data_IF_275171829635
#
_entry.id   IF_275171829635
#
_cell.length_a   1.000
_cell.length_b   1.000
_cell.length_c   1.000
_cell.angle_alpha   90.00
_cell.angle_beta   90.00
_cell.angle_gamma   90.00
#
_symmetry.space_group_name_H-M   'P 1'
#
loop_
_entity.id
_entity.type
_entity.pdbx_description
1 polymer ?
#
# COMPACT_ATOMS: atom_id res chain seq x y z
N UNK A 1 -33.39 -45.10 29.98
CA UNK A 1 -34.56 -43.66 29.60
C UNK A 1 -34.95 -42.97 30.84
N UNK A 2 -34.49 -41.96 30.51
CA UNK A 2 -35.06 -40.32 31.58
C UNK A 2 -33.93 -39.41 31.60
N UNK A 3 -34.04 -38.02 31.80
CA UNK A 3 -33.79 -36.90 31.90
C UNK A 3 -32.89 -36.38 30.08
N UNK A 4 -33.52 -36.19 29.28
CA UNK A 4 -34.01 -35.34 28.45
C UNK A 4 -34.68 -34.68 28.18
N UNK A 5 -35.56 -35.04 28.38
CA UNK A 5 -37.43 -34.53 27.95
C UNK A 5 -37.73 -33.66 28.36
N UNK A 6 -37.22 -33.00 30.31
CA UNK A 6 -38.29 -32.12 30.87
C UNK A 6 -37.72 -30.72 30.53
N UNK A 7 -37.41 -30.27 29.57
CA UNK A 7 -36.90 -28.95 29.50
C UNK A 7 -37.21 -28.01 28.19
N UNK A 8 -38.56 -28.57 27.77
CA UNK A 8 -38.46 -28.27 26.07
C UNK A 8 -39.92 -27.36 26.38
N UNK A 9 -40.55 -27.13 27.20
CA UNK A 9 -41.69 -25.80 27.13
C UNK A 9 -41.57 -25.10 28.48
N UNK A 10 -40.96 -23.71 28.19
CA UNK A 10 -41.67 -22.22 28.20
C UNK A 10 -40.85 -21.44 28.23
N UNK A 11 -41.24 -20.22 27.39
CA UNK A 11 -40.34 -19.22 27.00
C UNK A 11 -38.76 -19.22 26.38
N UNK A 12 -39.23 -18.36 25.43
CA UNK A 12 -38.34 -18.21 24.00
C UNK A 12 -37.57 -16.78 24.68
N UNK A 13 -36.04 -17.13 24.49
CA UNK A 13 -34.97 -16.30 24.28
C UNK A 13 -34.43 -16.45 23.45
N UNK A 14 -33.83 -16.28 22.68
CA UNK A 14 -33.03 -15.20 22.46
C UNK A 14 -31.33 -15.91 21.99
N UNK A 15 -30.87 -15.06 21.10
CA UNK A 15 -29.31 -15.45 20.58
C UNK A 15 -28.56 -16.88 20.52
N UNK A 16 -28.92 -17.00 19.04
CA UNK A 16 -28.29 -18.04 18.71
C UNK A 16 -26.18 -17.71 19.20
N UNK A 17 -25.40 -18.46 19.30
CA UNK A 17 -24.25 -18.19 19.16
C UNK A 17 -23.40 -17.48 17.77
N UNK A 18 -22.95 -16.41 17.71
CA UNK A 18 -22.48 -16.05 16.70
C UNK A 18 -21.46 -16.15 16.63
N UNK A 19 -20.99 -17.23 15.96
CA UNK A 19 -19.65 -17.80 14.95
C UNK A 19 -18.48 -16.39 15.03
N UNK A 20 -17.86 -17.00 15.46
CA UNK A 20 -16.57 -15.86 15.51
C UNK A 20 -16.43 -15.70 14.11
N UNK A 21 -16.61 -14.50 13.18
CA UNK A 21 -16.44 -13.76 12.04
C UNK A 21 -15.04 -13.27 12.52
N UNK A 22 -13.82 -14.84 11.91
CA UNK A 22 -12.79 -14.02 11.83
C UNK A 22 -12.39 -13.82 10.20
N UNK A 23 -12.56 -12.45 10.15
CA UNK A 23 -12.97 -12.07 8.60
C UNK A 23 -11.04 -11.99 8.50
N UNK A 24 -10.95 -13.37 7.57
CA UNK A 24 -9.92 -12.83 6.55
C UNK A 24 -10.72 -12.10 5.90
N UNK A 25 -9.88 -10.85 5.75
CA UNK A 25 -9.59 -9.77 4.76
C UNK A 25 -8.76 -10.73 3.64
N UNK A 26 -9.01 -10.60 2.92
CA UNK A 26 -8.47 -11.49 1.47
C UNK A 26 -7.99 -10.74 1.04
N UNK A 27 -6.44 -10.62 1.87
CA UNK A 27 -5.38 -9.67 1.09
C UNK A 27 -5.24 -9.39 -0.14
N UNK A 28 -5.51 -8.10 -0.88
CA UNK A 28 -5.17 -7.99 -2.21
C UNK A 28 -3.87 -8.51 -2.69
N UNK A 29 -3.56 -9.08 -3.46
CA UNK A 29 -1.81 -9.03 -3.86
C UNK A 29 -0.94 -7.94 -4.19
N UNK A 30 -1.90 -7.22 -4.53
CA UNK A 30 -0.72 -5.33 -4.01
C UNK A 30 -0.52 -5.21 -2.74
N UNK A 31 -1.35 -5.62 -1.76
CA UNK A 31 -0.75 -5.32 -0.08
C UNK A 31 0.46 -6.13 -0.20
N UNK A 32 0.76 -7.56 -0.60
CA UNK A 32 1.66 -8.31 -0.44
C UNK A 32 2.93 -7.45 -1.35
N UNK A 33 2.79 -7.54 -2.35
CA UNK A 33 3.91 -6.31 -3.22
C UNK A 33 3.98 -5.35 -2.86
N UNK A 34 3.53 -4.44 -2.11
CA UNK A 34 3.63 -3.37 -1.33
C UNK A 34 4.58 -3.65 -0.02
N UNK A 35 4.12 -4.71 1.09
CA UNK A 35 4.83 -4.67 2.02
C UNK A 35 6.41 -5.73 1.04
N UNK A 36 6.22 -6.71 0.64
CA UNK A 36 7.66 -6.49 -0.34
C UNK A 36 8.93 -5.63 -0.58
N UNK A 37 8.37 -4.53 -1.14
CA UNK A 37 9.16 -3.10 -1.99
C UNK A 37 9.31 -2.56 -0.93
N UNK A 38 8.55 -2.43 0.49
CA UNK A 38 8.54 -1.81 2.17
C UNK A 38 9.71 -2.64 2.49
N UNK A 39 9.98 -3.88 2.20
CA UNK A 39 10.72 -4.43 2.95
C UNK A 39 11.97 -4.57 2.41
N UNK A 40 12.48 -4.76 1.28
CA UNK A 40 13.24 -4.14 0.37
C UNK A 40 14.15 -2.59 0.52
N UNK A 41 13.55 -2.04 0.82
CA UNK A 41 13.81 -0.08 0.58
C UNK A 41 14.08 -0.74 1.72
N UNK A 42 13.91 -0.79 3.02
CA UNK A 42 14.30 -1.40 4.39
C UNK A 42 15.39 -1.56 4.48
N UNK A 43 15.72 -2.61 3.84
CA UNK A 43 17.10 -3.41 3.64
C UNK A 43 18.30 -2.51 3.31
N UNK A 44 17.79 -1.70 2.02
CA UNK A 44 18.46 -0.95 1.51
C UNK A 44 18.87 0.08 2.31
N UNK A 45 17.80 0.74 2.87
CA UNK A 45 18.62 1.92 4.09
C UNK A 45 18.94 1.43 5.41
N UNK A 46 18.86 0.04 5.82
CA UNK A 46 19.51 -0.15 6.74
C UNK A 46 20.61 -0.62 6.48
N UNK A 47 21.33 -1.27 4.65
CA UNK A 47 22.78 -1.74 4.84
C UNK A 47 23.24 0.08 4.24
N UNK A 48 22.67 1.33 4.61
CA UNK A 48 23.06 2.63 3.75
C UNK A 48 23.67 2.27 2.16
N UNK A 49 22.72 1.52 1.05
CA UNK A 49 22.40 2.00 0.27
C UNK A 49 21.81 2.65 -0.95
N UNK A 50 20.69 3.19 0.17
CA UNK A 50 20.04 4.30 -0.27
C UNK A 50 20.25 5.60 -0.26
N UNK A 51 19.78 6.31 -1.01
CA UNK A 51 20.13 7.65 -1.20
C UNK A 51 18.86 8.32 -0.08
N UNK A 52 18.34 7.40 0.67
CA UNK A 52 17.07 8.28 1.54
C UNK A 52 17.81 7.30 3.02
N UNK A 53 17.41 8.80 3.96
CA UNK A 53 18.14 7.82 5.55
C UNK A 53 17.01 7.02 6.12
N UNK A 54 15.90 7.17 5.49
CA UNK A 54 14.55 6.82 6.08
C UNK A 54 13.09 6.83 5.41
N UNK A 55 12.32 6.32 6.27
CA UNK A 55 11.05 6.04 5.42
C UNK A 55 10.13 6.65 6.89
N UNK A 56 9.27 7.02 5.40
CA UNK A 56 7.93 7.96 6.83
C UNK A 56 6.84 6.71 5.94
N UNK A 57 5.87 5.82 6.81
CA UNK A 57 4.99 5.28 6.44
C UNK A 57 3.62 5.67 6.73
N UNK A 58 2.70 6.26 6.15
CA UNK A 58 1.20 6.58 6.41
C UNK A 58 0.65 4.91 6.08
N UNK A 59 0.32 4.79 7.28
CA UNK A 59 -0.65 3.67 8.02
C UNK A 59 -2.23 3.67 7.69
N UNK A 60 -2.97 4.01 6.26
CA UNK A 60 -4.47 3.92 6.23
C UNK A 60 -5.21 2.76 5.99
N UNK A 61 -4.66 1.54 6.05
CA UNK A 61 -4.97 0.23 5.83
C UNK A 61 -4.46 -0.74 6.44
N UNK A 62 -3.88 -0.44 7.17
CA UNK A 62 -3.51 -1.51 8.63
C UNK A 62 -2.77 -0.97 9.82
N UNK A 63 -3.07 -1.32 10.85
CA UNK A 63 -2.72 -0.71 12.25
C UNK A 63 -1.15 -0.89 11.78
N UNK A 64 -0.86 -0.02 13.07
CA UNK A 64 0.76 0.08 12.85
C UNK A 64 1.75 -0.67 13.46
N UNK A 65 1.04 -1.80 14.39
CA UNK A 65 1.47 -3.05 14.83
C UNK A 65 1.77 -4.17 13.71
N UNK A 66 0.92 -4.09 12.67
CA UNK A 66 1.24 -4.78 11.64
C UNK A 66 2.46 -4.82 11.05
N UNK A 67 3.15 -3.17 10.67
CA UNK A 67 4.35 -3.04 10.37
C UNK A 67 5.07 -3.46 11.25
N UNK A 68 4.98 -3.34 11.94
CA UNK A 68 6.48 -3.18 12.92
C UNK A 68 6.51 -5.07 13.05
N UNK A 69 5.76 -5.76 13.19
CA UNK A 69 5.60 -7.20 13.20
C UNK A 69 6.28 -7.70 11.57
N UNK A 70 5.97 -6.74 10.94
CA UNK A 70 6.47 -7.34 9.17
C UNK A 70 7.97 -6.88 9.16
N UNK A 71 8.73 -5.56 9.65
CA UNK A 71 9.85 -5.08 9.94
C UNK A 71 10.67 -6.55 10.58
N UNK A 72 10.11 -7.06 12.14
CA UNK A 72 10.59 -7.85 12.91
C UNK A 72 10.70 -9.08 12.53
N UNK A 73 10.47 -9.73 11.76
CA UNK A 73 10.18 -10.89 10.95
C UNK A 73 11.28 -10.73 9.70
N UNK A 74 11.52 -9.46 8.80
CA UNK A 74 12.60 -9.03 8.42
C UNK A 74 14.13 -9.67 9.18
N UNK A 75 14.03 -9.30 10.43
CA UNK A 75 15.05 -9.30 11.12
C UNK A 75 15.69 -7.85 11.81
N UNK A 76 14.60 -7.03 11.70
CA UNK A 76 14.64 -5.43 12.01
C UNK A 76 14.47 -5.14 13.20
N UNK A 77 15.43 -4.73 14.43
CA UNK A 77 14.90 -5.07 15.82
C UNK A 77 14.13 -3.22 15.69
N UNK A 78 13.09 -3.12 16.79
CA UNK A 78 12.14 -1.63 16.89
C UNK A 78 13.36 -0.94 17.11
N UNK A 79 14.40 -1.16 18.34
CA UNK A 79 15.40 -0.02 18.70
C UNK A 79 15.78 0.51 17.21
N UNK A 80 16.33 -0.37 17.12
CA UNK A 80 17.22 0.13 15.09
C UNK A 80 16.39 0.71 14.56
N UNK A 81 14.52 -0.01 14.32
CA UNK A 81 13.93 0.55 13.00
C UNK A 81 13.79 1.95 13.70
N UNK A 82 13.65 2.55 14.74
CA UNK A 82 13.44 4.22 14.77
C UNK A 82 13.72 5.10 14.03
N UNK A 83 15.43 4.94 14.13
CA UNK A 83 15.91 5.73 13.68
C UNK A 83 15.74 6.19 12.60
N UNK A 84 15.03 5.29 11.32
CA UNK A 84 15.30 5.36 10.16
C UNK A 84 13.61 5.35 9.89
N UNK A 85 12.97 4.91 10.32
CA UNK A 85 11.46 3.96 9.88
C UNK A 85 10.50 4.83 11.08
N UNK A 86 9.76 5.87 10.05
CA UNK A 86 8.34 6.22 11.24
C UNK A 86 6.86 6.06 11.11
N UNK A 87 6.16 5.66 11.32
CA UNK A 87 4.83 6.08 11.11
C UNK A 87 3.55 6.86 11.42
N UNK A 88 3.26 7.43 10.89
CA UNK A 88 2.00 8.20 11.10
C UNK A 88 0.64 7.26 10.61
N UNK A 89 0.23 7.07 11.91
CA UNK A 89 -1.22 6.13 12.14
C UNK A 89 -2.46 7.02 11.75
N UNK A 90 -2.58 6.46 10.77
CA UNK A 90 -4.09 7.04 10.08
C UNK A 90 -5.03 6.08 10.16
N UNK A 91 -5.14 4.89 10.64
CA UNK A 91 -5.83 3.63 10.91
C UNK A 91 -6.91 3.28 12.12
N UNK A 92 -6.13 4.32 13.18
CA UNK A 92 -6.42 3.98 14.52
C UNK A 92 -7.76 4.46 14.97
N UNK A 93 -7.44 5.70 14.36
CA UNK A 93 -8.48 7.10 14.60
C UNK A 93 -8.52 7.74 13.17
N UNK A 94 -8.95 7.62 11.92
CA UNK A 94 -9.07 8.27 11.05
C UNK A 94 -9.96 9.28 10.62
N UNK A 95 -10.47 9.44 11.82
CA UNK A 95 -11.41 10.69 12.28
C UNK A 95 -10.94 11.86 13.13
N UNK A 96 -10.47 11.21 13.81
CA UNK A 96 -9.91 11.97 15.36
C UNK A 96 -11.48 11.84 16.22
N UNK A 97 -12.54 10.92 16.08
CA UNK A 97 -13.37 10.89 17.27
C UNK A 97 -13.34 10.47 18.66
N UNK A 98 -11.49 9.37 18.30
CA UNK A 98 -11.67 9.03 20.13
C UNK A 98 -10.58 9.96 20.69
N UNK A 99 -9.96 10.62 19.57
CA UNK A 99 -9.46 12.14 20.36
C UNK A 99 -10.39 12.91 20.85
N UNK A 100 -11.55 13.27 20.54
CA UNK A 100 -12.24 13.90 20.91
C UNK A 100 -13.26 13.64 21.77
N UNK A 101 -13.66 11.75 21.78
CA UNK A 101 -14.43 11.50 23.25
C UNK A 101 -13.11 11.57 24.35
N UNK A 102 -12.13 11.96 24.19
CA UNK A 102 -11.42 12.14 25.03
C UNK A 102 -11.24 12.94 25.60
N UNK A 103 -10.66 14.04 25.22
CA UNK A 103 -11.09 15.55 25.31
C UNK A 103 -12.20 15.96 25.93
N UNK A 104 -13.62 15.30 25.57
CA UNK A 104 -14.70 15.30 26.13
C UNK A 104 -14.93 14.31 27.56
N UNK A 105 -13.94 13.99 27.83
CA UNK A 105 -14.32 13.24 28.81
C UNK A 105 -14.78 11.56 29.03
N UNK A 106 -15.53 11.18 27.90
CA UNK A 106 -16.03 10.39 27.74
C UNK A 106 -15.36 8.76 27.93
N UNK A 107 -13.64 9.26 27.14
CA UNK A 107 -13.58 7.78 27.02
C UNK A 107 -11.99 7.98 28.37
N UNK A 108 -11.55 6.48 28.95
CA UNK A 108 -10.19 6.75 29.07
C UNK A 108 -9.11 6.57 28.51
N UNK A 109 -7.81 6.84 28.04
CA UNK A 109 -6.76 6.71 27.48
C UNK A 109 -6.40 4.93 27.51
N UNK A 110 -6.49 4.33 26.55
CA UNK A 110 -6.23 2.67 26.38
C UNK A 110 -4.62 3.17 25.63
N UNK A 111 -3.65 2.94 26.16
CA UNK A 111 -2.38 2.81 25.74
C UNK A 111 -2.03 2.13 24.33
N UNK A 112 -1.66 2.63 23.30
CA UNK A 112 -1.77 1.87 21.87
C UNK A 112 -0.21 0.51 22.68
N UNK A 113 -0.57 -0.48 22.01
CA UNK A 113 0.31 -1.80 22.62
C UNK A 113 2.25 -1.42 21.52
N UNK A 114 1.92 -0.94 20.78
CA UNK A 114 3.21 -0.40 19.90
C UNK A 114 4.26 0.23 20.37
N UNK A 115 5.51 -0.46 19.92
CA UNK A 115 6.75 -0.02 20.70
C UNK A 115 7.31 1.01 19.85
N UNK A 116 6.98 1.41 18.54
CA UNK A 116 7.66 2.41 17.98
C UNK A 116 7.04 3.41 18.44
N UNK A 117 7.72 5.00 17.54
CA UNK A 117 6.93 6.00 18.18
C UNK A 117 6.10 6.24 16.91
N UNK A 118 4.37 6.04 17.29
CA UNK A 118 3.34 6.12 16.81
C UNK A 118 3.13 7.79 16.62
N UNK A 119 2.89 8.33 15.50
CA UNK A 119 2.30 9.45 15.62
C UNK A 119 0.91 9.66 15.13
N UNK A 120 -0.34 9.43 15.65
CA UNK A 120 -1.04 9.58 15.62
C UNK A 120 -2.29 10.75 14.59
N UNK A 121 -2.62 10.38 13.72
CA UNK A 121 -2.80 11.37 12.66
C UNK A 121 -4.80 11.86 13.49
N UNK A 122 -4.82 12.74 13.43
CA UNK A 122 -6.47 13.45 14.12
C UNK A 122 -7.19 13.42 13.41
N UNK A 123 -7.18 13.85 11.68
CA UNK A 123 -7.90 13.97 10.65
C UNK A 123 -7.73 13.71 9.49
N UNK A 124 -8.11 12.45 9.09
CA UNK A 124 -7.32 12.30 7.38
C UNK A 124 -7.68 13.19 6.29
N UNK A 125 -8.81 14.20 6.65
CA UNK A 125 -9.46 15.12 5.48
C UNK A 125 -9.05 15.98 5.66
N UNK A 126 -7.70 16.63 6.60
CA UNK A 126 -7.28 17.75 6.66
C UNK A 126 -5.51 17.45 6.08
N UNK A 127 -5.76 17.40 4.78
CA UNK A 127 -4.45 17.39 3.80
C UNK A 127 -3.30 18.26 4.17
N UNK A 128 -3.44 19.40 4.69
CA UNK A 128 -1.97 20.09 5.25
C UNK A 128 -1.72 19.77 6.40
N UNK A 129 -2.70 19.24 7.25
CA UNK A 129 -1.85 18.94 9.06
C UNK A 129 -0.96 17.52 8.24
N UNK A 130 -1.48 16.53 7.97
CA UNK A 130 -1.02 15.63 7.42
C UNK A 130 0.28 15.74 6.36
N UNK A 131 0.15 16.42 5.71
CA UNK A 131 1.81 16.63 5.03
C UNK A 131 2.69 17.69 6.02
N UNK A 132 2.31 18.39 7.05
CA UNK A 132 3.11 18.79 7.39
C UNK A 132 3.76 18.11 8.68
N UNK A 133 2.57 16.52 9.12
CA UNK A 133 3.30 15.58 9.96
C UNK A 133 3.83 14.72 9.13
N UNK A 134 3.94 14.41 8.10
CA UNK A 134 5.09 13.49 7.07
C UNK A 134 6.12 14.47 7.15
N UNK A 135 6.05 15.74 6.64
CA UNK A 135 7.53 16.44 6.72
C UNK A 135 8.22 16.62 8.19
N UNK A 136 7.33 17.06 9.65
CA UNK A 136 7.78 16.54 11.06
C UNK A 136 8.75 15.26 11.06
N UNK A 137 7.84 14.34 10.98
CA UNK A 137 8.52 12.85 10.99
C UNK A 137 9.59 13.05 10.09
N UNK A 138 9.75 13.35 8.81
CA UNK A 138 10.87 13.02 7.71
C UNK A 138 11.84 13.87 8.28
N UNK A 139 12.36 14.78 8.80
CA UNK A 139 13.01 15.65 9.48
C UNK A 139 13.78 15.37 10.69
N UNK A 140 13.10 14.27 11.37
CA UNK A 140 13.62 13.87 12.54
C UNK A 140 14.62 12.41 11.71
N UNK A 141 14.17 12.19 10.30
CA UNK A 141 15.11 10.93 9.90
C UNK A 141 16.38 11.72 9.02
N UNK A 142 15.99 13.32 8.43
CA UNK A 142 16.91 13.60 7.98
C UNK A 142 18.04 14.38 8.88
N UNK A 143 18.03 13.70 9.97
CA UNK A 143 19.23 14.55 11.04
C UNK A 143 19.90 16.51 10.54
N UNK A 144 21.09 16.52 10.47
CA UNK A 144 21.71 17.83 10.08
C UNK A 144 21.07 18.59 8.74
N UNK A 145 19.98 18.05 8.31
CA UNK A 145 19.24 18.92 7.21
C UNK A 145 20.00 18.45 5.73
N UNK A 146 20.77 17.30 5.71
CA UNK A 146 20.86 17.23 4.61
C UNK A 146 20.50 16.01 3.67
N UNK A 147 19.99 15.45 5.01
CA UNK A 147 19.42 13.71 4.90
C UNK A 147 18.11 13.93 4.05
N UNK A 148 17.71 12.81 3.29
CA UNK A 148 16.19 12.69 2.80
C UNK A 148 15.57 11.64 3.14
N UNK A 149 14.32 11.21 3.08
CA UNK A 149 13.67 10.47 3.35
C UNK A 149 12.54 9.88 2.37
N UNK A 150 12.52 8.75 2.71
CA UNK A 150 10.93 8.09 1.38
C UNK A 150 9.72 7.82 1.84
N UNK A 151 8.82 8.42 1.52
CA UNK A 151 7.23 8.33 2.01
C UNK A 151 6.42 7.26 1.46
N UNK A 152 6.17 6.52 1.94
CA UNK A 152 5.54 5.06 1.65
C UNK A 152 4.00 5.62 2.31
N UNK A 153 2.89 5.05 1.11
CA UNK A 153 1.22 5.52 1.27
C UNK A 153 0.78 3.93 0.77
N UNK A 154 0.21 3.49 2.18
CA UNK A 154 -0.13 1.80 1.72
C UNK A 154 -1.52 1.80 1.18
N UNK A 155 -2.12 3.00 1.37
CA UNK A 155 -3.57 2.86 0.55
C UNK A 155 -4.13 4.04 0.20
N UNK A 156 -3.90 4.95 -0.77
CA UNK A 156 -4.36 6.47 -1.14
C UNK A 156 -5.74 6.02 -1.56
N UNK A 157 -6.39 4.59 -1.70
CA UNK A 157 -7.99 4.53 -1.76
C UNK A 157 -8.63 5.09 -0.59
N UNK A 158 -7.76 4.91 0.50
CA UNK A 158 -8.28 5.25 1.56
C UNK A 158 -8.54 6.98 1.87
N UNK A 159 -7.25 7.74 1.53
CA UNK A 159 -7.99 9.10 1.13
C UNK A 159 -8.61 9.60 0.36
N UNK A 160 -8.98 8.87 -0.85
CA UNK A 160 -10.05 9.45 -1.87
C UNK A 160 -11.47 8.71 -1.36
N UNK A 161 -11.59 8.21 0.00
CA UNK A 161 -12.86 7.68 0.43
C UNK A 161 -13.25 8.93 1.43
N UNK A 162 -12.76 9.61 1.41
CA UNK A 162 -12.27 11.10 2.60
C UNK A 162 -12.75 12.37 2.02
N UNK A 163 -11.54 12.10 0.96
CA UNK A 163 -11.02 13.52 0.30
C UNK A 163 -11.32 13.80 -1.27
N UNK A 164 -11.39 14.95 -2.04
CA UNK A 164 -11.17 15.23 -3.30
C UNK A 164 -10.02 14.73 -4.17
N UNK A 165 -9.98 13.90 -5.70
CA UNK A 165 -8.86 13.80 -6.27
C UNK A 165 -8.13 14.92 -6.76
N UNK A 166 -8.17 15.81 -6.24
CA UNK A 166 -7.72 17.09 -6.71
C UNK A 166 -6.83 17.41 -5.71
N UNK A 167 -7.50 17.28 -4.58
CA UNK A 167 -6.53 17.37 -3.02
C UNK A 167 -5.76 16.26 -2.56
N UNK A 168 -5.71 15.06 -3.10
CA UNK A 168 -4.79 13.91 -2.67
C UNK A 168 -3.81 13.89 -4.06
N UNK A 169 -4.36 14.69 -5.28
CA UNK A 169 -3.00 14.96 -6.15
C UNK A 169 -2.32 16.30 -5.77
N UNK A 170 -2.74 17.19 -5.12
CA UNK A 170 -2.06 18.10 -4.88
C UNK A 170 -0.85 17.83 -3.43
N UNK A 171 -1.38 17.13 -2.45
CA UNK A 171 -0.83 15.96 -1.79
C UNK A 171 0.12 15.73 -2.43
N UNK A 172 0.07 14.70 -3.07
CA UNK A 172 1.31 13.72 -3.75
C UNK A 172 2.10 14.52 -4.80
N UNK A 173 1.67 15.40 -5.07
CA UNK A 173 2.84 16.87 -5.74
C UNK A 173 3.51 17.43 -4.91
N UNK A 174 3.31 18.28 -3.88
CA UNK A 174 3.57 18.75 -2.49
C UNK A 174 4.49 18.06 -1.73
N UNK A 175 4.50 16.58 -1.58
CA UNK A 175 5.67 15.72 -1.18
C UNK A 175 6.71 15.25 -2.26
N UNK A 176 5.91 15.27 -3.80
CA UNK A 176 7.16 15.17 -4.50
C UNK A 176 8.03 16.68 -4.91
N UNK A 177 7.67 17.64 -4.58
CA UNK A 177 8.03 18.95 -4.93
C UNK A 177 8.96 19.07 -3.39
N UNK A 178 8.98 18.34 -2.40
CA UNK A 178 9.16 18.69 -1.50
C UNK A 178 11.11 18.68 -1.16
N UNK A 179 11.94 19.18 -0.79
CA UNK A 179 13.51 18.92 -1.29
C UNK A 179 13.99 17.93 -0.50
N UNK A 180 13.58 17.70 0.78
CA UNK A 180 13.89 16.47 1.51
C UNK A 180 12.84 14.89 1.51
N UNK A 181 12.21 14.72 0.19
CA UNK A 181 11.34 13.90 -0.13
C UNK A 181 12.26 13.57 -1.21
N UNK A 182 13.22 12.55 -1.05
CA UNK A 182 13.98 11.14 -2.41
C UNK A 182 12.89 10.86 -3.34
N UNK A 183 11.48 9.88 -2.57
CA UNK A 183 11.32 8.99 -3.41
C UNK A 183 9.63 8.48 -2.48
N UNK A 184 8.68 8.77 -3.30
CA UNK A 184 7.40 8.26 -2.84
C UNK A 184 6.69 7.48 -3.59
N UNK A 185 6.06 6.23 -2.84
CA UNK A 185 5.20 5.31 -3.19
C UNK A 185 4.34 5.04 -3.14
N UNK A 186 2.98 4.28 -3.91
CA UNK A 186 1.83 4.15 -2.95
C UNK A 186 1.43 3.15 -3.83
N UNK A 187 0.10 2.38 -2.63
CA UNK A 187 -1.03 1.42 -3.45
C UNK A 187 -2.04 1.98 -3.71
N UNK A 188 -2.88 1.67 -4.95
CA UNK A 188 -3.86 2.09 -5.16
C UNK A 188 -5.13 0.78 -5.50
N UNK A 189 -6.19 0.79 -5.23
CA UNK A 189 -7.19 -0.20 -5.78
C UNK A 189 -7.77 0.49 -6.69
N UNK A 190 -7.92 0.05 -7.93
CA UNK A 190 -8.18 0.49 -9.40
C UNK A 190 -9.64 0.23 -9.69
N UNK A 191 -10.21 -0.85 -9.02
CA UNK A 191 -11.65 -1.34 -8.70
C UNK A 191 -12.30 0.19 -8.17
N UNK A 192 -11.86 0.25 -7.04
CA UNK A 192 -12.30 1.32 -6.14
C UNK A 192 -13.31 2.69 -6.60
N UNK A 193 -12.64 2.85 -7.78
CA UNK A 193 -12.36 3.95 -8.26
C UNK A 193 -12.19 4.56 -9.75
N UNK A 194 -13.26 5.62 -10.46
CA UNK A 194 -13.53 5.84 -11.69
C UNK A 194 -12.03 6.48 -12.36
N UNK A 195 -12.33 5.88 -13.80
CA UNK A 195 -11.00 6.11 -14.45
C UNK A 195 -10.58 7.08 -14.63
N UNK A 196 -10.90 8.16 -14.82
CA UNK A 196 -10.80 9.71 -14.22
C UNK A 196 -10.06 9.78 -13.29
N UNK A 197 -10.02 9.37 -12.07
CA UNK A 197 -9.63 9.16 -10.73
C UNK A 197 -7.79 8.84 -10.51
N UNK A 198 -8.03 7.71 -11.53
CA UNK A 198 -6.90 6.61 -11.70
C UNK A 198 -6.38 7.53 -12.59
N UNK A 199 -6.11 7.55 -14.26
CA UNK A 199 -5.69 8.34 -15.01
C UNK A 199 -4.70 9.23 -14.26
N UNK A 200 -5.83 10.30 -13.50
CA UNK A 200 -4.68 11.60 -12.94
C UNK A 200 -3.62 11.22 -12.07
N UNK A 201 -4.20 10.33 -11.06
CA UNK A 201 -2.86 9.88 -10.60
C UNK A 201 -1.91 9.20 -11.45
N UNK A 202 -2.05 8.04 -12.37
CA UNK A 202 -1.34 7.72 -13.46
C UNK A 202 -0.42 8.38 -13.76
N UNK A 203 -0.80 10.15 -14.49
CA UNK A 203 -0.53 10.88 -15.08
C UNK A 203 0.57 11.44 -14.29
N UNK A 204 0.35 11.62 -12.99
CA UNK A 204 1.83 12.32 -11.85
C UNK A 204 2.50 11.25 -11.32
N UNK A 205 2.36 9.69 -12.16
CA UNK A 205 3.23 8.60 -11.49
C UNK A 205 4.25 8.76 -12.41
N UNK A 206 5.78 8.70 -12.02
CA UNK A 206 6.76 8.39 -12.88
C UNK A 206 7.00 6.95 -13.07
N UNK A 207 6.43 5.62 -12.46
CA UNK A 207 6.37 4.56 -12.20
C UNK A 207 4.91 3.95 -11.95
N UNK A 208 4.42 3.17 -13.19
CA UNK A 208 3.47 2.25 -12.44
C UNK A 208 3.32 0.75 -12.22
N UNK A 209 3.33 0.54 -11.10
CA UNK A 209 3.32 -1.34 -11.58
C UNK A 209 2.10 -1.87 -11.41
N UNK A 210 1.18 -2.56 -12.21
CA UNK A 210 -0.18 -2.98 -11.98
C UNK A 210 -0.10 -4.52 -12.05
N UNK A 211 -1.12 -5.02 -11.23
CA UNK A 211 -1.28 -6.48 -10.84
C UNK A 211 -2.48 -7.05 -11.05
N UNK A 212 -2.48 -7.83 -11.57
CA UNK A 212 -3.63 -8.42 -12.76
C UNK A 212 -3.67 -10.48 -11.96
N UNK A 213 -4.26 -10.84 -11.37
CA UNK A 213 -4.34 -11.90 -10.76
C UNK A 213 -4.50 -12.60 -11.95
N UNK A 214 -3.48 -14.45 -11.90
CA UNK A 214 -3.66 -15.13 -13.08
C UNK A 214 -5.03 -15.90 -12.49
N UNK A 215 -5.92 -15.91 -13.43
CA UNK A 215 -7.13 -16.93 -13.35
C UNK A 215 -7.51 -17.64 -14.68
N UNK A 216 -6.94 -18.81 -14.15
CA UNK A 216 -6.75 -19.78 -15.20
C UNK A 216 -8.67 -20.29 -15.26
N UNK A 217 -9.15 -19.97 -16.00
CA UNK A 217 -10.73 -20.67 -16.49
C UNK A 217 -10.11 -22.17 -16.60
N UNK A 218 -10.80 -22.41 -15.81
CA UNK A 218 -10.71 -24.63 -15.63
C UNK A 218 -11.94 -24.62 -16.88
N UNK A 219 -11.67 -24.93 -18.00
CA UNK A 219 -12.74 -25.57 -18.84
C UNK A 219 -13.08 -27.53 -18.76
N UNK A 220 -13.86 -27.38 -17.84
CA UNK A 220 -14.27 -28.18 -17.41
C UNK A 220 -15.06 -28.93 -16.20
N UNK A 221 -16.37 -29.40 -16.31
CA UNK A 221 -17.60 -29.96 -15.45
C UNK A 221 -17.40 -31.22 -14.56
N UNK A 222 -16.79 -30.81 -13.65
CA UNK A 222 -16.74 -31.16 -12.42
C UNK A 222 -16.00 -30.47 -10.78
N UNK A 223 -16.92 -30.16 -10.07
CA UNK A 223 -16.60 -30.10 -8.18
C UNK A 223 -16.34 -31.06 -7.68
N UNK A 224 -14.72 -30.92 -7.68
CA UNK A 224 -13.93 -31.61 -6.51
C UNK A 224 -13.89 -30.46 -5.72
N UNK A 225 -13.39 -31.60 -4.37
CA UNK A 225 -12.87 -30.62 -3.62
C UNK A 225 -11.19 -29.99 -3.76
N UNK A 226 -10.78 -30.52 -4.57
CA UNK A 226 -9.31 -30.26 -5.44
C UNK A 226 -9.29 -28.82 -6.19
N UNK A 227 -10.31 -28.53 -6.38
CA UNK A 227 -10.65 -27.34 -6.94
C UNK A 227 -9.84 -26.02 -6.38
N UNK A 228 -10.51 -26.01 -4.55
CA UNK A 228 -10.68 -25.55 -3.97
C UNK A 228 -8.65 -24.92 -3.57
N UNK A 229 -8.40 -25.77 -3.58
CA UNK A 229 -6.75 -25.46 -3.35
C UNK A 229 -6.30 -25.20 -4.63
N UNK A 230 -6.69 -25.38 -6.04
CA UNK A 230 -6.07 -25.04 -7.19
C UNK A 230 -6.33 -23.41 -7.02
N UNK A 231 -7.90 -23.03 -6.78
CA UNK A 231 -8.33 -21.66 -6.53
C UNK A 231 -7.31 -20.78 -5.68
N UNK A 232 -6.91 -21.08 -4.42
CA UNK A 232 -6.24 -20.78 -3.70
C UNK A 232 -4.74 -20.43 -4.26
N UNK A 233 -4.42 -21.25 -4.88
CA UNK A 233 -3.09 -21.12 -5.27
C UNK A 233 -2.94 -19.64 -6.79
N UNK A 234 -4.20 -20.22 -7.42
CA UNK A 234 -4.10 -19.17 -8.23
C UNK A 234 -4.83 -17.66 -7.79
N UNK A 235 -5.06 -17.75 -7.01
CA UNK A 235 -5.12 -16.38 -6.00
C UNK A 235 -3.74 -15.77 -5.45
N UNK A 236 -2.50 -16.48 -5.25
CA UNK A 236 -1.09 -16.26 -4.83
C UNK A 236 -0.21 -15.84 -6.23
N UNK A 237 -0.73 -16.27 -7.61
CA UNK A 237 -0.36 -15.81 -8.70
C UNK A 237 -0.18 -14.85 -9.57
N UNK A 238 -0.01 -14.34 -9.81
CA UNK A 238 -0.37 -12.64 -10.74
C UNK A 238 0.83 -12.56 -11.74
N UNK A 239 0.37 -11.26 -12.68
CA UNK A 239 1.27 -10.52 -14.11
C UNK A 239 1.48 -9.87 -13.11
N UNK A 240 2.78 -9.39 -12.50
CA UNK A 240 3.44 -8.01 -12.53
C UNK A 240 3.68 -7.17 -13.97
N UNK A 241 3.13 -6.31 -14.09
CA UNK A 241 3.14 -5.08 -15.46
C UNK A 241 3.78 -3.57 -14.51
N UNK A 242 4.95 -3.31 -15.53
CA UNK A 242 5.72 -2.16 -14.13
C UNK A 242 6.09 -1.02 -16.00
N UNK A 243 5.42 0.14 -15.77
CA UNK A 243 5.21 0.86 -16.76
C UNK A 243 5.92 2.13 -16.14
N UNK A 244 7.70 2.34 -16.62
CA UNK A 244 8.31 3.22 -16.71
C UNK A 244 8.44 4.26 -17.43
N UNK A 245 7.79 5.56 -17.00
CA UNK A 245 8.15 6.55 -18.04
C UNK A 245 10.07 7.24 -18.10
N UNK A 246 10.57 7.87 -18.52
CA UNK A 246 12.35 8.14 -18.93
C UNK A 246 11.56 9.78 -18.71
N UNK A 247 13.04 10.29 -18.29
CA UNK A 247 13.21 11.69 -18.24
C UNK A 247 12.76 12.34 -20.28
N UNK A 248 12.98 11.72 -21.34
CA UNK A 248 12.68 11.84 -22.26
C UNK A 248 11.17 11.54 -22.70
N UNK A 249 10.49 11.00 -22.22
CA UNK A 249 9.06 11.36 -22.19
C UNK A 249 9.16 9.18 -23.08
N UNK A 250 10.04 8.64 -23.37
CA UNK A 250 10.06 7.26 -23.70
C UNK A 250 9.51 6.68 -22.10
N UNK A 251 8.61 5.63 -22.75
CA UNK A 251 7.96 4.26 -22.05
C UNK A 251 8.74 3.18 -21.67
N UNK A 252 9.00 2.48 -21.13
CA UNK A 252 9.53 0.78 -20.84
C UNK A 252 8.40 0.51 -20.61
N UNK A 253 8.08 -0.50 -20.71
CA UNK A 253 7.86 -1.63 -20.49
C UNK A 253 8.21 -2.90 -19.91
N UNK A 254 7.46 -3.24 -18.76
CA UNK A 254 8.29 -5.20 -18.08
C UNK A 254 7.36 -6.11 -17.78
N UNK A 255 7.45 -6.93 -17.55
CA UNK A 255 6.55 -7.83 -17.63
C UNK A 255 7.20 -9.40 -16.83
N UNK A 256 6.87 -9.74 -15.63
CA UNK A 256 6.95 -10.88 -14.76
C UNK A 256 5.79 -11.58 -14.30
N UNK A 257 5.76 -12.97 -13.72
CA UNK A 257 4.85 -13.40 -13.20
C UNK A 257 5.27 -13.48 -11.53
N UNK A 258 4.34 -12.96 -10.86
CA UNK A 258 4.40 -13.02 -9.46
C UNK A 258 3.58 -14.09 -8.73
N UNK A 259 4.68 -14.94 -7.86
CA UNK A 259 4.29 -15.87 -7.02
C UNK A 259 4.28 -15.60 -5.96
N UNK A 260 2.99 -15.88 -4.73
CA UNK A 260 3.21 -14.99 -2.97
C UNK A 260 3.29 -16.69 -2.46
N UNK A 261 4.59 -17.10 -2.05
CA UNK A 261 5.21 -18.19 -1.31
C UNK A 261 4.95 -17.92 0.38
N UNK A 262 5.37 -18.97 1.23
CA UNK A 262 5.18 -19.01 2.56
C UNK A 262 6.64 -18.20 2.85
N UNK A 263 8.01 -18.07 1.92
CA UNK A 263 9.06 -17.23 2.56
C UNK A 263 8.93 -16.13 1.90
N UNK A 264 7.95 -15.32 0.70
CA UNK A 264 7.72 -14.30 0.45
C UNK A 264 7.11 -14.31 -0.96
N UNK A 265 7.97 -13.15 -1.75
CA UNK A 265 7.30 -12.70 -3.10
C UNK A 265 8.38 -13.47 -4.16
N UNK A 266 8.47 -14.53 -5.00
CA UNK A 266 8.98 -14.76 -6.42
C UNK A 266 8.64 -14.13 -7.70
N UNK A 267 9.58 -13.48 -8.13
CA UNK A 267 9.07 -12.86 -10.02
C UNK A 267 9.78 -13.76 -10.55
N UNK A 268 9.00 -14.20 -11.46
CA UNK A 268 9.87 -14.85 -12.77
C UNK A 268 9.50 -14.30 -14.01
N UNK A 269 10.72 -14.17 -14.95
CA UNK A 269 10.37 -13.68 -16.29
C UNK A 269 9.30 -14.62 -17.04
N UNK A 270 8.70 -14.30 -17.77
CA UNK A 270 7.49 -14.67 -18.55
C UNK A 270 8.25 -15.23 -19.35
N UNK A 271 8.16 -16.75 -19.89
CA UNK A 271 9.02 -17.50 -20.65
C UNK A 271 8.15 -16.85 -22.10
N UNK A 272 9.15 -17.44 -22.88
CA UNK A 272 9.14 -16.33 -24.21
C UNK A 272 8.34 -17.37 -25.71
N UNK A 273 7.62 -18.24 -25.00
CA UNK A 273 6.49 -18.39 -25.83
C UNK A 273 5.21 -17.79 -26.56
N UNK A 274 4.73 -16.53 -25.82
CA UNK A 274 3.92 -15.67 -26.45
C UNK A 274 4.42 -14.41 -27.16
N UNK A 275 5.83 -14.62 -27.39
CA UNK A 275 6.82 -13.68 -27.77
C UNK A 275 6.29 -12.50 -29.52
N UNK A 276 5.21 -13.19 -29.92
CA UNK A 276 5.14 -12.86 -31.04
C UNK A 276 4.16 -11.38 -31.32
N UNK A 277 3.82 -10.95 -30.23
CA UNK A 277 2.57 -9.58 -30.36
C UNK A 277 3.67 -8.56 -29.51
N UNK A 278 4.39 -8.71 -28.77
CA UNK A 278 4.91 -7.91 -28.26
C UNK A 278 6.11 -6.63 -28.48
N UNK A 279 6.95 -6.92 -29.50
CA UNK A 279 7.60 -6.10 -30.23
C UNK A 279 7.32 -4.67 -30.82
N UNK A 280 7.35 -3.83 -29.12
CA UNK A 280 7.23 -2.17 -29.68
C UNK A 280 6.56 -1.58 -31.01
N UNK A 281 5.33 -1.73 -31.44
CA UNK A 281 4.63 -0.88 -32.17
C UNK A 281 3.83 0.72 -31.41
N UNK A 282 4.91 1.09 -30.84
CA UNK A 282 4.74 2.32 -30.40
C UNK A 282 4.06 3.09 -31.55
N UNK A 283 3.05 3.87 -31.96
CA UNK A 283 2.86 4.40 -33.38
C UNK A 283 3.58 6.13 -32.81
N UNK A 284 4.87 6.39 -33.68
CA UNK A 284 5.58 7.41 -33.77
C UNK A 284 4.92 8.67 -33.78
N UNK A 285 4.37 9.24 -32.80
CA UNK A 285 3.63 10.02 -32.87
C UNK A 285 4.11 10.90 -32.29
N UNK A 286 5.32 11.72 -32.73
CA UNK A 286 5.71 13.55 -31.93
C UNK A 286 5.04 14.39 -31.68
N UNK A 287 4.43 14.05 -30.44
CA UNK A 287 3.91 15.24 -30.04
C UNK A 287 5.07 15.99 -29.17
N UNK A 288 5.79 17.20 -29.96
CA UNK A 288 6.49 18.14 -29.44
C UNK A 288 5.91 18.82 -28.03
N UNK A 289 5.74 18.01 -26.96
CA UNK A 289 5.45 18.34 -25.81
C UNK A 289 6.55 19.12 -25.17
N UNK A 290 6.80 20.26 -25.55
CA UNK A 290 8.20 20.52 -24.59
C UNK A 290 7.84 20.65 -23.17
N UNK A 291 8.62 19.19 -21.81
CA UNK A 291 8.14 19.68 -20.71
C UNK A 291 8.80 20.34 -20.14
N UNK A 292 8.47 21.40 -19.32
CA UNK A 292 8.60 22.26 -18.29
C UNK A 292 10.07 22.24 -17.30
N UNK A 293 10.95 22.53 -17.40
CA UNK A 293 12.11 22.46 -16.05
C UNK A 293 11.87 21.87 -14.84
N UNK A 294 10.59 22.76 -14.38
CA UNK A 294 9.97 21.93 -12.87
C UNK A 294 9.59 20.28 -13.34
N UNK A 295 8.68 19.96 -14.87
CA UNK A 295 7.87 18.59 -14.88
C UNK A 295 9.60 17.25 -15.02
N UNK A 296 10.59 17.99 -15.93
CA UNK A 296 12.34 17.42 -15.90
C UNK A 296 12.77 16.90 -14.22
N UNK A 297 12.56 18.24 -13.13
CA UNK A 297 12.98 17.96 -12.24
C UNK A 297 12.16 16.77 -11.23
N UNK A 298 10.50 17.11 -11.13
CA UNK A 298 10.05 16.72 -11.18
C UNK A 298 10.27 15.13 -11.31
N UNK A 299 10.13 14.68 -12.48
CA UNK A 299 10.69 12.94 -13.38
C UNK A 299 11.64 13.10 -12.57
N UNK A 300 13.05 13.49 -11.87
CA UNK A 300 13.93 13.23 -11.07
C UNK A 300 13.90 12.02 -9.88
N UNK A 301 13.19 12.17 -9.40
CA UNK A 301 12.95 11.70 -8.19
C UNK A 301 11.77 10.49 -8.55
N UNK A 302 11.75 9.13 -7.68
CA UNK A 302 11.17 8.19 -8.29
C UNK A 302 10.05 8.18 -7.16
N UNK A 303 8.63 8.11 -8.48
CA UNK A 303 7.38 7.85 -7.81
C UNK A 303 6.99 6.63 -8.57
N UNK A 304 6.53 5.76 -6.99
CA UNK A 304 5.82 4.22 -7.79
C UNK A 304 4.38 4.21 -7.55
N UNK A 305 3.76 4.75 -8.39
CA UNK A 305 2.47 4.00 -8.19
C UNK A 305 2.29 2.34 -8.66
N UNK A 306 2.04 1.81 -7.19
CA UNK A 306 1.62 -0.02 -6.73
C UNK A 306 0.06 0.21 -7.35
N UNK A 307 -0.48 -1.10 -7.96
CA UNK A 307 -1.86 -0.60 -8.42
C UNK A 307 -2.28 -2.33 -8.81
N UNK A 308 -3.57 -2.14 -7.79
CA UNK A 308 -4.33 -3.81 -8.19
C UNK A 308 -5.85 -3.51 -8.46
N UNK A 309 -5.46 -4.33 -9.68
CA UNK A 309 -7.48 -4.75 -10.40
C UNK A 309 -8.23 -5.51 -9.11
#
# INVERSE_FOLDING_TARGET
MDLQNAARRRFGRGARPRSHYQRYDQLSLGSFVFDHILSQLSSFIFCQKSQSNGIVLFALSRSPLYYEQLLKSKGFDVVTSSTWFKILDCYTDPLGWRSKLLESGSIRNLSSGSSLTVNICKNVKDLDELFSSILELGKELSGDGKGRFTVAIDSVSSLLRHTSVSSVAALLSNLRSHDQVSSLFWLLHLDMHETRATAALEYMSSMKATIEPIVQSVDGPRGNSENLSLMEQNLRRGKFCVRVKRRNGRVRMMFEELSVEKSGIKFTPLSSEDETTAQSLVPKVQFNLQLSEKEKNDRQKLFFLLSTR
#
